data_IF_635023454249
#
_entry.id   IF_635023454249
#
_cell.length_a   1.000
_cell.length_b   1.000
_cell.length_c   1.000
_cell.angle_alpha   90.00
_cell.angle_beta   90.00
_cell.angle_gamma   90.00
#
_symmetry.space_group_name_H-M   'P 1'
#
loop_
_entity.id
_entity.type
_entity.pdbx_description
1 polymer ?
#
# COMPACT_ATOMS: atom_id res chain seq x y z
N UNK A 1 24.28 -20.62 -11.14
CA UNK A 1 24.33 -19.18 -9.86
C UNK A 1 23.30 -18.60 -9.57
N UNK A 2 22.70 -18.73 -8.46
CA UNK A 2 21.99 -17.92 -7.85
C UNK A 2 22.17 -16.89 -7.79
N UNK A 3 21.06 -15.49 -8.74
CA UNK A 3 22.10 -14.41 -8.48
C UNK A 3 20.60 -13.39 -8.20
N UNK A 4 20.31 -13.21 -6.40
CA UNK A 4 19.68 -12.45 -6.55
C UNK A 4 19.47 -10.75 -6.96
N UNK A 5 18.16 -10.05 -7.47
CA UNK A 5 18.27 -8.45 -7.37
C UNK A 5 19.09 -8.15 -6.93
N UNK A 6 19.51 -7.09 -7.11
CA UNK A 6 20.07 -5.71 -6.38
C UNK A 6 19.65 -4.95 -5.43
N UNK A 7 18.21 -4.53 -5.36
CA UNK A 7 17.31 -4.44 -4.01
C UNK A 7 16.77 -5.75 -3.53
N UNK A 8 16.81 -6.84 -4.02
CA UNK A 8 16.21 -7.89 -2.74
C UNK A 8 16.71 -7.95 -1.36
N UNK A 9 15.13 -8.15 -0.61
CA UNK A 9 15.64 -8.03 0.89
C UNK A 9 14.09 -8.99 1.08
N UNK A 10 14.24 -9.25 2.46
CA UNK A 10 13.38 -10.15 3.24
C UNK A 10 12.55 -9.14 3.77
N UNK A 11 11.59 -8.83 3.65
CA UNK A 11 10.61 -7.57 4.87
C UNK A 11 10.16 -8.46 5.93
N UNK A 12 9.84 -9.89 5.81
CA UNK A 12 8.85 -10.32 6.58
C UNK A 12 9.25 -12.01 5.96
N UNK A 13 8.73 -12.76 7.05
CA UNK A 13 8.52 -14.45 6.71
C UNK A 13 7.83 -14.49 5.46
N UNK A 14 8.10 -14.62 4.59
CA UNK A 14 7.30 -14.78 3.15
C UNK A 14 6.95 -13.75 2.42
N UNK A 15 7.06 -12.28 2.97
CA UNK A 15 7.24 -10.87 2.24
C UNK A 15 8.83 -10.71 1.51
N UNK A 16 8.64 -10.29 0.71
CA UNK A 16 9.81 -10.21 -0.05
C UNK A 16 9.78 -8.52 -0.53
N UNK A 17 10.99 -8.21 -1.02
CA UNK A 17 11.43 -6.81 -1.50
C UNK A 17 12.43 -6.82 -2.58
N UNK A 18 11.73 -6.29 -4.34
CA UNK A 18 13.38 -6.28 -5.63
C UNK A 18 12.98 -4.72 -5.92
N UNK A 19 14.00 -4.58 -6.75
CA UNK A 19 13.55 -3.93 -8.05
C UNK A 19 13.45 -4.69 -9.06
N UNK A 20 12.85 -4.54 -10.28
CA UNK A 20 12.42 -5.15 -11.79
C UNK A 20 13.47 -6.23 -11.48
N UNK A 21 12.58 -7.57 -12.20
CA UNK A 21 13.29 -8.38 -12.38
C UNK A 21 13.92 -8.59 -13.89
N UNK A 22 15.16 -9.34 -13.96
CA UNK A 22 15.50 -9.78 -14.93
C UNK A 22 15.83 -11.45 -14.83
N UNK A 23 15.96 -11.93 -16.40
CA UNK A 23 16.08 -13.33 -16.26
C UNK A 23 17.19 -13.95 -16.13
N UNK A 24 18.59 -13.28 -15.81
CA UNK A 24 19.37 -13.32 -14.88
C UNK A 24 18.99 -14.11 -12.98
N UNK A 25 17.63 -13.40 -12.46
CA UNK A 25 17.28 -13.06 -11.57
C UNK A 25 16.41 -14.66 -11.19
N UNK A 26 15.83 -14.74 -12.44
CA UNK A 26 14.48 -16.01 -12.50
C UNK A 26 14.79 -17.39 -11.78
N UNK A 27 15.82 -18.04 -11.98
CA UNK A 27 16.47 -19.07 -10.80
C UNK A 27 16.20 -19.06 -9.58
N UNK A 28 16.97 -17.43 -8.88
CA UNK A 28 16.94 -17.29 -7.55
C UNK A 28 15.13 -17.04 -7.61
N UNK A 29 14.59 -16.02 -7.89
CA UNK A 29 13.27 -16.32 -7.36
C UNK A 29 12.23 -17.54 -7.65
N UNK A 30 12.44 -18.29 -8.70
CA UNK A 30 11.66 -19.50 -8.36
C UNK A 30 12.33 -20.48 -7.50
N UNK A 31 12.91 -19.96 -6.46
CA UNK A 31 13.71 -20.94 -5.52
C UNK A 31 12.40 -20.36 -4.38
N UNK A 32 11.98 -18.77 -4.40
CA UNK A 32 11.20 -18.66 -3.31
C UNK A 32 9.87 -19.07 -3.31
N UNK A 33 9.34 -19.64 -4.23
CA UNK A 33 8.15 -20.44 -4.82
C UNK A 33 7.12 -19.60 -4.44
N UNK A 34 6.74 -18.47 -5.17
CA UNK A 34 6.13 -17.37 -5.02
C UNK A 34 4.73 -17.51 -5.53
N UNK A 35 4.04 -17.11 -4.63
CA UNK A 35 2.67 -16.90 -5.43
C UNK A 35 2.04 -15.78 -5.75
N UNK A 36 2.45 -14.68 -5.21
CA UNK A 36 1.88 -13.15 -5.43
C UNK A 36 2.77 -12.26 -5.57
N UNK A 37 3.12 -11.29 -6.79
CA UNK A 37 3.48 -10.55 -6.94
C UNK A 37 3.28 -8.89 -7.15
N UNK A 38 3.36 -8.32 -6.43
CA UNK A 38 2.59 -6.86 -6.63
C UNK A 38 3.68 -5.82 -6.92
N UNK A 39 3.54 -5.12 -8.51
CA UNK A 39 4.42 -3.70 -8.86
C UNK A 39 3.35 -2.59 -8.30
N UNK A 40 4.25 -1.50 -8.09
CA UNK A 40 3.76 -0.38 -7.74
C UNK A 40 3.71 0.96 -8.41
N UNK A 41 4.94 0.52 -9.52
CA UNK A 41 4.90 1.38 -11.03
C UNK A 41 3.89 1.12 -12.01
N UNK A 42 3.62 1.94 -12.44
CA UNK A 42 2.91 2.00 -14.13
C UNK A 42 3.25 1.50 -15.03
N UNK A 43 4.99 0.72 -15.12
CA UNK A 43 5.54 0.46 -15.79
C UNK A 43 5.21 -1.10 -16.16
N UNK A 44 4.53 -1.21 -17.83
CA UNK A 44 4.34 -2.39 -17.94
C UNK A 44 5.51 -3.38 -17.62
N UNK A 45 5.10 -4.56 -17.28
CA UNK A 45 6.33 -5.59 -16.70
C UNK A 45 6.68 -6.36 -18.12
N UNK A 46 8.27 -6.11 -18.51
CA UNK A 46 8.73 -7.09 -19.54
C UNK A 46 8.33 -7.94 -20.03
N UNK A 47 8.24 -8.34 -21.19
CA UNK A 47 7.68 -9.56 -21.58
C UNK A 47 8.28 -10.90 -20.86
N UNK A 48 9.59 -10.94 -20.52
CA UNK A 48 10.14 -12.08 -19.85
C UNK A 48 9.67 -12.09 -18.76
N UNK A 49 9.85 -11.12 -18.02
CA UNK A 49 9.08 -10.88 -16.84
C UNK A 49 7.69 -11.54 -16.65
N UNK A 50 6.88 -10.88 -17.22
CA UNK A 50 5.27 -11.59 -17.67
C UNK A 50 5.14 -12.91 -17.76
N UNK A 51 5.80 -13.40 -18.76
CA UNK A 51 6.34 -14.87 -19.16
C UNK A 51 6.49 -15.78 -17.85
N UNK A 52 7.38 -15.26 -16.90
CA UNK A 52 8.16 -16.03 -15.88
C UNK A 52 7.13 -16.17 -14.91
N UNK A 53 6.46 -15.28 -14.50
CA UNK A 53 5.26 -15.26 -13.52
C UNK A 53 3.84 -15.88 -14.03
N UNK A 54 3.96 -15.93 -15.71
CA UNK A 54 2.55 -16.88 -15.93
C UNK A 54 2.85 -18.52 -15.41
N UNK A 55 4.39 -18.62 -16.59
CA UNK A 55 4.75 -20.08 -16.68
C UNK A 55 4.92 -20.37 -15.04
N UNK A 56 5.37 -19.66 -14.07
CA UNK A 56 5.33 -20.34 -12.67
C UNK A 56 4.07 -20.05 -11.40
N UNK A 57 3.15 -19.77 -12.70
CA UNK A 57 1.49 -19.27 -12.08
C UNK A 57 1.44 -18.51 -10.54
N UNK A 58 2.34 -17.34 -10.61
CA UNK A 58 2.65 -16.49 -10.02
C UNK A 58 1.24 -15.18 -10.53
N UNK A 59 0.60 -14.98 -9.26
CA UNK A 59 -0.29 -13.73 -9.09
C UNK A 59 0.29 -12.51 -9.69
N UNK A 60 0.50 -11.47 -10.66
CA UNK A 60 0.89 -10.17 -11.00
C UNK A 60 -0.10 -9.07 -10.77
N UNK A 61 -0.05 -8.44 -9.74
CA UNK A 61 -0.79 -7.27 -9.59
C UNK A 61 -0.41 -6.06 -9.71
N UNK A 62 -0.79 -5.50 -10.29
CA UNK A 62 -0.35 -3.75 -10.85
C UNK A 62 -1.40 -3.05 -10.10
N UNK A 63 -0.74 -2.30 -8.80
CA UNK A 63 -1.47 -1.41 -8.17
C UNK A 63 -1.78 0.20 -9.42
N UNK A 64 -0.54 0.52 -10.01
CA UNK A 64 -0.61 1.71 -9.93
C UNK A 64 -1.34 1.91 -11.84
N UNK A 65 -1.71 0.84 -12.64
CA UNK A 65 -2.81 0.71 -13.54
C UNK A 65 -3.86 0.55 -13.20
N UNK A 66 -4.34 0.55 -11.66
CA UNK A 66 -5.46 -0.29 -10.90
C UNK A 66 -6.17 -1.44 -11.15
N UNK A 67 -5.44 -2.02 -11.92
CA UNK A 67 -5.60 -3.43 -12.50
C UNK A 67 -6.58 -4.27 -11.40
N UNK A 68 -6.61 -3.72 -10.45
CA UNK A 68 -7.18 -4.23 -8.63
C UNK A 68 -8.68 -3.59 -8.69
N UNK A 69 -9.29 -4.13 -9.32
CA UNK A 69 -10.81 -3.52 -8.99
C UNK A 69 -11.53 -4.83 -8.23
N UNK A 70 -11.83 -4.79 -6.96
CA UNK A 70 -12.38 -5.39 -6.40
C UNK A 70 -13.89 -6.55 -6.73
N UNK A 71 -13.57 -7.23 -7.27
CA UNK A 71 -15.22 -8.40 -7.92
C UNK A 71 -15.77 -8.56 -6.78
N UNK A 72 -16.50 -7.42 -5.79
CA UNK A 72 -17.61 -7.91 -4.95
C UNK A 72 -18.89 -8.09 -6.12
N UNK A 73 -19.02 -9.40 -6.38
CA UNK A 73 -20.36 -10.43 -6.97
C UNK A 73 -21.19 -10.06 -5.80
N UNK A 74 -21.83 -8.95 -6.06
CA UNK A 74 -22.91 -9.09 -5.50
C UNK A 74 -24.20 -8.64 -6.51
N UNK A 75 -25.10 -10.05 -7.07
CA UNK A 75 -25.48 -9.60 -7.96
C UNK A 75 -27.54 -9.23 -7.03
N UNK A 76 -27.31 -7.87 -6.43
CA UNK A 76 -28.73 -7.22 -6.57
C UNK A 76 -28.59 -6.00 -6.40
N UNK A 77 -29.01 -5.23 -7.52
CA UNK A 77 -29.94 -4.26 -6.88
C UNK A 77 -30.02 -3.61 -8.91
N UNK A 78 -31.13 -4.21 -9.38
CA UNK A 78 -32.23 -3.75 -10.36
C UNK A 78 -32.50 -2.13 -9.92
N UNK A 79 -32.36 -0.84 -10.17
CA UNK A 79 -32.20 0.20 -10.33
C UNK A 79 -32.74 0.45 -11.61
N UNK A 80 -33.86 0.20 -12.79
CA UNK A 80 -34.70 0.99 -13.33
C UNK A 80 -34.29 2.29 -13.26
N UNK A 81 -33.69 3.25 -14.63
CA UNK A 81 -33.21 4.36 -14.96
C UNK A 81 -34.32 4.55 -16.63
N UNK A 82 -35.83 4.66 -16.43
CA UNK A 82 -36.28 4.79 -17.66
C UNK A 82 -35.59 6.42 -18.54
N UNK A 83 -35.37 5.32 -19.66
CA UNK A 83 -35.79 6.51 -21.00
C UNK A 83 -36.49 6.50 -21.92
N UNK A 84 -37.75 6.92 -22.19
CA UNK A 84 -38.23 6.87 -22.96
C UNK A 84 -37.79 7.52 -24.07
N UNK A 85 -38.11 7.23 -25.43
CA UNK A 85 -38.55 7.36 -26.63
C UNK A 85 -39.14 6.63 -27.85
N UNK A 86 -40.32 7.02 -27.66
CA UNK A 86 -41.02 6.08 -28.77
C UNK A 86 -40.39 5.75 -30.17
N UNK A 87 -40.89 4.82 -30.27
CA UNK A 87 -41.00 4.06 -31.93
C UNK A 87 -42.11 4.09 -32.62
N UNK A 88 -42.34 5.35 -33.43
CA UNK A 88 -43.07 4.84 -34.39
C UNK A 88 -42.50 4.45 -35.68
N UNK A 89 -43.20 3.35 -36.16
CA UNK A 89 -42.52 3.34 -37.64
C UNK A 89 -43.51 3.41 -38.71
N UNK A 90 -42.86 4.08 -40.02
CA UNK A 90 -43.79 3.29 -41.07
C UNK A 90 -42.62 4.22 -42.54
N UNK A 91 -42.30 2.96 -43.76
CA UNK A 91 -42.59 2.80 -44.77
C UNK A 91 -42.04 4.13 -46.09
N UNK A 92 -41.17 3.51 -47.02
CA UNK A 92 -41.06 3.63 -48.54
C UNK A 92 -40.85 4.77 -49.23
N UNK A 93 -39.97 4.20 -50.23
CA UNK A 93 -40.35 4.18 -51.58
C UNK A 93 -39.59 5.76 -52.05
N UNK A 94 -38.72 5.87 -53.09
CA UNK A 94 -38.91 6.87 -54.29
C UNK A 94 -37.89 7.38 -54.89
N UNK A 95 -37.08 7.13 -56.23
CA UNK A 95 -36.04 7.96 -56.62
C UNK A 95 -36.49 9.75 -56.99
N UNK A 96 -35.83 10.59 -57.12
CA UNK A 96 -34.96 11.03 -58.13
C UNK A 96 -33.76 11.98 -57.95
N UNK A 97 -33.08 12.05 -59.04
CA UNK A 97 -31.52 12.89 -59.58
C UNK A 97 -31.37 14.55 -59.67
N UNK A 98 -30.44 14.67 -58.85
CA UNK A 98 -29.81 15.96 -59.64
C UNK A 98 -28.23 16.88 -58.81
N UNK A 99 -27.84 17.52 -60.00
CA UNK A 99 -26.33 17.79 -59.75
C UNK A 99 -26.38 18.86 -59.12
N UNK A 100 -24.88 19.30 -58.16
CA UNK A 100 -24.66 20.34 -57.80
C UNK A 100 -23.24 20.56 -57.22
N UNK A 101 -22.35 20.87 -57.89
CA UNK A 101 -20.89 21.06 -57.63
C UNK A 101 -19.92 22.32 -56.81
N UNK A 102 -19.88 22.17 -55.55
CA UNK A 102 -18.81 22.97 -54.69
C UNK A 102 -17.92 22.54 -53.51
N UNK A 103 -17.01 22.14 -54.27
CA UNK A 103 -15.58 21.96 -53.60
C UNK A 103 -15.38 22.58 -52.37
N UNK A 104 -15.77 22.00 -51.20
CA UNK A 104 -15.01 22.26 -49.65
C UNK A 104 -14.07 20.67 -49.09
N UNK A 105 -13.11 20.98 -49.81
CA UNK A 105 -11.95 19.62 -48.86
C UNK A 105 -12.31 20.09 -47.42
N UNK A 106 -13.17 19.45 -46.72
CA UNK A 106 -12.87 19.43 -45.28
C UNK A 106 -12.37 18.05 -44.60
N UNK A 107 -10.70 18.10 -44.51
CA UNK A 107 -9.96 17.59 -43.63
C UNK A 107 -10.36 16.50 -42.75
N UNK A 108 -11.10 15.21 -43.12
CA UNK A 108 -11.42 14.42 -42.39
C UNK A 108 -10.23 13.92 -41.00
N UNK A 109 -10.28 14.78 -39.92
CA UNK A 109 -9.44 14.63 -38.83
C UNK A 109 -10.44 13.06 -38.24
N UNK A 110 -9.56 12.18 -38.40
CA UNK A 110 -10.18 10.68 -37.81
C UNK A 110 -10.39 10.89 -36.19
N UNK A 111 -11.68 10.73 -35.84
CA UNK A 111 -12.64 11.06 -34.37
C UNK A 111 -11.56 10.10 -33.75
N UNK A 112 -10.52 10.00 -33.19
CA UNK A 112 -9.64 8.63 -32.38
C UNK A 112 -11.06 9.15 -31.31
N UNK A 113 -11.41 7.56 -30.63
CA UNK A 113 -12.49 7.82 -29.58
C UNK A 113 -11.85 7.79 -28.46
N UNK A 114 -12.72 9.03 -27.71
CA UNK A 114 -12.21 9.42 -26.51
C UNK A 114 -12.39 8.37 -25.21
N UNK A 115 -11.54 7.30 -25.07
CA UNK A 115 -11.78 6.78 -24.31
C UNK A 115 -10.17 5.92 -24.18
N UNK A 116 -9.17 6.40 -24.24
CA UNK A 116 -7.97 6.22 -23.73
C UNK A 116 -8.10 6.67 -22.34
N UNK A 117 -7.80 5.97 -20.94
CA UNK A 117 -8.02 6.23 -19.56
C UNK A 117 -6.50 7.39 -19.64
N UNK A 118 -6.74 8.70 -19.51
CA UNK A 118 -5.54 9.57 -18.85
C UNK A 118 -5.49 8.92 -17.49
N UNK A 119 -4.65 7.78 -17.08
CA UNK A 119 -3.91 7.53 -16.14
C UNK A 119 -2.27 8.44 -16.13
N UNK A 120 -2.88 9.43 -15.25
CA UNK A 120 -1.37 10.62 -15.31
C UNK A 120 -0.26 9.27 -14.96
N UNK A 121 0.29 9.23 -16.39
CA UNK A 121 1.40 7.97 -15.40
C UNK A 121 2.87 8.66 -15.03
N UNK A 122 2.72 9.78 -14.29
CA UNK A 122 3.35 10.60 -13.53
C UNK A 122 3.02 10.86 -12.39
N UNK A 123 1.62 10.46 -11.77
CA UNK A 123 0.64 10.33 -10.84
C UNK A 123 2.11 9.46 -9.28
N UNK A 124 2.51 10.06 -8.41
CA UNK A 124 3.27 9.53 -7.17
C UNK A 124 2.19 8.48 -6.85
N UNK A 125 2.52 7.79 -6.27
CA UNK A 125 2.26 6.09 -5.67
C UNK A 125 1.28 6.80 -4.38
N UNK A 126 -0.33 6.85 -4.74
CA UNK A 126 -1.17 7.76 -3.68
C UNK A 126 -1.45 6.42 -2.44
N UNK A 127 -2.00 7.03 -1.35
CA UNK A 127 -2.50 6.68 -0.44
C UNK A 127 -3.50 5.63 -0.41
N UNK A 128 -4.65 5.68 -1.66
CA UNK A 128 -4.79 4.64 -1.49
C UNK A 128 -4.51 2.99 -2.02
N UNK A 129 -2.86 3.77 -2.98
CA UNK A 129 -2.89 2.05 -3.52
C UNK A 129 -1.45 1.42 -1.87
N UNK A 130 -1.10 2.50 -1.19
CA UNK A 130 -0.38 1.75 -0.22
C UNK A 130 -1.13 1.17 0.36
N UNK A 131 -2.59 2.16 0.76
CA UNK A 131 -3.87 0.98 1.88
C UNK A 131 -3.85 -0.52 0.89
N UNK A 132 -4.60 -0.42 -0.11
CA UNK A 132 -5.20 -1.79 -0.64
C UNK A 132 -3.85 -2.79 -0.49
N UNK A 133 -2.73 -1.91 -1.23
CA UNK A 133 -1.00 -3.11 -1.35
C UNK A 133 -0.75 -3.60 0.36
N UNK A 134 -0.70 -2.95 1.28
CA UNK A 134 -0.40 -3.20 2.66
C UNK A 134 -2.04 -4.21 3.13
N UNK A 135 -3.24 -3.98 2.40
CA UNK A 135 -4.00 -4.83 3.08
C UNK A 135 -3.75 -6.34 2.06
N UNK A 136 -3.08 -6.14 1.08
CA UNK A 136 -3.02 -7.38 0.24
C UNK A 136 -1.77 -8.58 0.92
N UNK A 137 -0.73 -7.30 1.15
CA UNK A 137 0.35 -7.86 2.03
C UNK A 137 -0.12 -8.34 3.37
N UNK A 138 -0.83 -8.22 3.89
CA UNK A 138 -1.36 -8.87 5.50
C UNK A 138 -2.25 -9.61 5.29
N UNK A 139 -2.90 -10.04 3.90
CA UNK A 139 -3.28 -11.69 4.20
C UNK A 139 -2.79 -12.72 3.76
N UNK A 140 -2.76 -13.35 4.74
CA UNK A 140 -1.85 -14.81 4.64
C UNK A 140 -2.06 -15.83 3.40
N UNK A 141 -3.46 -15.34 2.72
CA UNK A 141 -3.26 -16.20 1.30
C UNK A 141 -2.89 -15.95 0.12
N UNK A 142 -2.03 -15.20 0.53
CA UNK A 142 -1.32 -14.27 -1.06
C UNK A 142 0.04 -14.77 -0.91
N UNK A 143 0.50 -15.30 0.71
CA UNK A 143 2.02 -15.98 0.47
C UNK A 143 2.39 -17.11 -0.08
N UNK A 144 3.60 -17.55 -0.45
CA UNK A 144 5.05 -16.43 -0.63
C UNK A 144 4.79 -14.89 -1.26
N UNK A 145 4.84 -13.27 -0.73
CA UNK A 145 4.72 -12.57 -2.06
C UNK A 145 5.38 -11.85 -1.73
N UNK A 146 6.03 -10.95 -3.18
CA UNK A 146 7.11 -10.19 -3.41
C UNK A 146 6.20 -8.95 -3.76
N UNK A 147 6.89 -7.56 -3.42
CA UNK A 147 6.56 -6.35 -3.56
C UNK A 147 7.81 -5.54 -4.37
N UNK A 148 7.53 -5.20 -5.50
CA UNK A 148 8.35 -4.51 -6.58
C UNK A 148 8.34 -3.14 -7.23
N UNK A 149 8.91 -2.49 -7.24
CA UNK A 149 8.78 -1.13 -8.32
C UNK A 149 10.32 -1.23 -9.16
N UNK A 150 10.27 -0.27 -9.91
CA UNK A 150 11.39 -0.21 -11.25
C UNK A 150 12.84 -0.20 -10.63
N UNK A 151 13.09 0.49 -9.34
CA UNK A 151 14.27 0.98 -9.03
C UNK A 151 14.84 -0.10 -7.60
N UNK A 152 13.50 -0.59 -6.97
CA UNK A 152 13.45 -0.71 -5.77
C UNK A 152 13.73 0.09 -4.61
N UNK A 153 13.77 1.22 -4.96
CA UNK A 153 14.05 2.30 -3.52
C UNK A 153 12.65 2.89 -3.09
N UNK A 154 12.21 4.11 -4.41
CA UNK A 154 11.13 4.57 -3.65
C UNK A 154 9.86 4.34 -3.26
N UNK A 155 9.38 3.89 -4.01
CA UNK A 155 7.56 3.55 -4.42
C UNK A 155 7.72 2.73 -3.05
N UNK A 156 8.51 1.43 -3.33
CA UNK A 156 8.47 0.31 -2.19
C UNK A 156 9.26 0.94 -0.91
N UNK A 157 10.08 1.90 -0.71
CA UNK A 157 10.71 2.33 0.51
C UNK A 157 9.48 2.94 1.30
N UNK A 158 8.32 3.82 1.03
CA UNK A 158 7.31 4.55 1.08
C UNK A 158 6.46 3.18 1.46
N UNK A 159 6.57 2.42 0.80
CA UNK A 159 5.22 1.35 1.18
C UNK A 159 5.37 0.36 2.40
N UNK A 160 6.89 0.58 2.39
CA UNK A 160 7.78 -0.65 3.49
C UNK A 160 7.62 0.23 4.52
N UNK A 161 8.02 1.94 4.55
CA UNK A 161 8.02 2.50 5.82
C UNK A 161 6.25 2.61 6.15
N UNK A 162 5.42 2.80 5.21
CA UNK A 162 4.30 2.68 6.00
C UNK A 162 3.39 1.30 6.63
N UNK A 163 4.21 -0.15 5.68
CA UNK A 163 4.34 -0.92 7.07
C UNK A 163 4.50 -0.95 8.18
N UNK A 164 5.68 -0.58 8.08
CA UNK A 164 6.46 -0.71 9.15
C UNK A 164 5.56 0.60 10.08
N UNK A 165 5.50 1.76 10.03
CA UNK A 165 4.19 2.26 10.82
C UNK A 165 3.48 1.70 11.23
N UNK A 166 2.32 0.95 10.37
CA UNK A 166 1.34 0.06 11.16
C UNK A 166 1.96 -1.30 11.96
N UNK A 167 2.72 -1.85 11.92
CA UNK A 167 3.61 -1.99 13.13
C UNK A 167 4.15 -1.58 13.70
N UNK A 168 3.64 -0.19 14.46
CA UNK A 168 4.49 0.28 15.70
C UNK A 168 5.48 0.66 15.77
N UNK A 169 6.66 0.89 14.74
CA UNK A 169 8.04 1.08 14.68
C UNK A 169 7.85 2.83 15.14
N UNK A 170 9.40 3.00 15.76
CA UNK A 170 9.29 4.20 15.97
C UNK A 170 9.63 4.92 14.81
N UNK A 171 9.32 6.28 14.27
CA UNK A 171 9.74 6.69 13.36
C UNK A 171 11.57 6.71 12.75
N UNK A 172 12.02 7.02 13.70
CA UNK A 172 14.07 7.33 13.61
C UNK A 172 14.06 6.20 13.08
N UNK A 173 13.86 4.60 13.29
CA UNK A 173 14.10 3.30 13.28
C UNK A 173 13.39 3.26 11.51
N UNK A 174 12.08 3.63 11.35
CA UNK A 174 11.68 3.54 10.07
C UNK A 174 12.74 4.17 8.81
N UNK A 175 13.15 5.49 9.20
CA UNK A 175 13.54 6.22 8.49
C UNK A 175 14.99 5.65 7.99
N UNK A 176 15.67 4.66 9.31
CA UNK A 176 17.10 3.87 9.34
C UNK A 176 16.90 3.32 7.86
N UNK A 177 16.02 2.10 8.14
CA UNK A 177 15.55 1.57 7.13
C UNK A 177 15.60 1.53 5.66
N UNK A 178 14.53 2.72 5.47
CA UNK A 178 14.49 2.98 4.27
C UNK A 178 15.77 3.89 3.73
N UNK A 179 16.39 4.57 4.43
CA UNK A 179 17.84 4.81 4.12
C UNK A 179 18.72 3.94 3.55
N UNK A 180 18.60 3.36 4.28
CA UNK A 180 19.74 1.54 3.90
C UNK A 180 19.30 1.14 2.71
N UNK A 181 18.23 1.71 2.11
CA UNK A 181 18.26 0.73 0.49
C UNK A 181 18.46 1.89 -0.16
N UNK A 182 17.62 3.39 0.24
CA UNK A 182 17.49 4.52 -0.69
C UNK A 182 19.06 4.94 -0.83
N UNK A 183 20.20 5.00 0.36
CA UNK A 183 21.32 5.54 0.04
C UNK A 183 21.11 6.96 -0.23
N UNK A 184 22.27 7.65 -1.05
CA UNK A 184 22.18 8.85 -1.21
C UNK A 184 20.81 9.68 -2.62
N UNK A 185 20.25 8.50 -2.98
CA UNK A 185 18.97 8.89 -3.80
C UNK A 185 17.69 9.43 -2.36
N UNK A 186 18.08 8.84 -1.29
CA UNK A 186 16.76 9.23 -0.08
C UNK A 186 16.36 10.41 -0.40
N UNK A 187 14.85 11.07 -0.34
CA UNK A 187 13.88 11.77 -0.72
C UNK A 187 13.28 12.18 0.52
N UNK A 188 13.37 13.77 0.90
CA UNK A 188 12.64 13.98 2.04
C UNK A 188 10.85 13.70 2.20
N UNK A 189 10.25 13.95 1.00
CA UNK A 189 9.23 13.38 0.57
C UNK A 189 8.75 12.43 0.83
N UNK A 190 9.38 11.34 0.70
CA UNK A 190 8.98 9.93 0.71
C UNK A 190 8.73 9.72 2.54
N UNK A 191 9.96 10.17 2.97
CA UNK A 191 10.06 10.44 4.70
C UNK A 191 8.90 11.08 5.17
N UNK A 192 8.72 12.52 4.71
CA UNK A 192 6.95 12.99 5.13
C UNK A 192 5.82 12.18 4.72
N UNK A 193 5.44 11.59 3.50
CA UNK A 193 4.92 10.60 3.39
C UNK A 193 4.52 9.69 4.53
N UNK A 194 5.36 8.70 4.39
CA UNK A 194 5.62 8.07 5.46
C UNK A 194 5.00 8.65 7.15
N UNK A 195 5.65 9.73 7.70
CA UNK A 195 5.31 9.99 8.67
C UNK A 195 3.66 10.61 8.88
N UNK A 196 3.01 10.67 8.01
CA UNK A 196 1.44 11.65 7.52
C UNK A 196 0.46 10.55 7.17
N UNK A 197 1.35 9.16 6.73
CA UNK A 197 0.38 7.97 6.41
C UNK A 197 -0.94 8.00 7.48
N UNK A 198 -2.31 8.10 7.06
CA UNK A 198 -3.10 7.38 7.84
C UNK A 198 -3.31 6.11 8.47
N UNK A 199 -2.52 5.59 9.22
CA UNK A 199 -2.71 4.05 9.70
C UNK A 199 -3.99 3.33 9.78
N UNK A 200 -5.13 4.30 10.16
CA UNK A 200 -6.45 4.02 10.80
C UNK A 200 -7.43 3.97 9.84
N UNK A 201 -7.05 3.79 8.20
CA UNK A 201 -7.88 3.51 7.02
C UNK A 201 -7.62 2.32 7.01
N UNK A 202 -6.59 1.40 7.40
CA UNK A 202 -6.23 0.26 7.15
C UNK A 202 -7.44 -0.54 7.87
N UNK A 203 -7.95 -1.75 6.60
CA UNK A 203 -9.03 -2.50 6.45
C UNK A 203 -8.14 -3.56 7.05
N UNK A 204 -7.87 -4.47 8.60
CA UNK A 204 -7.33 -5.62 8.11
C UNK A 204 -8.33 -7.00 8.04
N UNK A 205 -7.70 -8.02 6.91
CA UNK A 205 -8.18 -9.18 6.33
C UNK A 205 -8.49 -9.73 7.55
N UNK A 206 -9.20 -11.09 7.04
CA UNK A 206 -9.81 -12.04 7.98
C UNK A 206 -8.62 -13.06 8.71
N UNK A 207 -7.82 -13.35 7.50
CA UNK A 207 -6.61 -14.59 7.67
C UNK A 207 -5.14 -13.41 7.78
N UNK A 208 -4.68 -13.48 9.03
CA UNK A 208 -3.53 -12.42 9.01
C UNK A 208 -2.55 -13.29 8.96
N UNK A 209 -1.10 -13.05 8.30
CA UNK A 209 0.18 -13.78 8.77
C UNK A 209 0.21 -13.61 9.96
N UNK A 210 1.02 -15.21 10.17
CA UNK A 210 1.44 -15.55 11.75
C UNK A 210 2.71 -14.65 12.03
N UNK A 211 3.67 -13.80 11.50
CA UNK A 211 4.55 -12.73 11.99
C UNK A 211 4.20 -11.73 12.72
N UNK A 212 2.71 -11.26 11.91
CA UNK A 212 1.77 -10.22 12.25
C UNK A 212 1.08 -10.02 13.89
N UNK A 213 0.62 -11.65 13.71
CA UNK A 213 -0.18 -12.10 14.92
C UNK A 213 0.57 -11.90 15.84
N UNK A 214 1.76 -12.92 15.80
CA UNK A 214 2.80 -12.93 16.65
C UNK A 214 3.56 -11.07 17.37
N UNK A 215 3.28 -10.90 16.38
CA UNK A 215 4.29 -8.76 16.61
C UNK A 215 3.53 -8.04 17.49
N UNK A 216 2.04 -8.38 16.85
CA UNK A 216 0.81 -7.72 17.37
C UNK A 216 0.63 -7.92 18.90
N UNK A 217 0.67 -9.60 19.03
CA UNK A 217 0.29 -9.94 20.62
C UNK A 217 1.70 -9.14 21.58
N UNK A 218 3.25 -9.37 21.05
CA UNK A 218 4.07 -8.75 22.00
C UNK A 218 3.95 -7.38 22.13
N UNK A 219 3.77 -6.68 20.79
CA UNK A 219 3.46 -5.24 21.07
C UNK A 219 2.12 -4.73 22.24
N UNK A 220 1.60 -5.97 22.40
CA UNK A 220 0.22 -5.49 23.79
C UNK A 220 1.12 -5.56 24.65
N UNK A 221 1.80 -6.85 24.89
CA UNK A 221 2.33 -7.61 26.06
C UNK A 221 3.29 -6.27 26.60
N UNK A 222 3.83 -5.54 25.78
CA UNK A 222 4.77 -4.65 25.89
C UNK A 222 3.81 -3.20 26.69
N UNK A 223 3.26 -2.91 26.15
CA UNK A 223 2.21 -1.71 26.56
C UNK A 223 1.39 -2.05 27.75
N UNK A 224 0.81 -3.15 28.27
CA UNK A 224 0.78 -3.38 29.52
C UNK A 224 1.43 -3.62 30.68
N UNK A 225 3.12 -3.87 30.17
CA UNK A 225 3.79 -3.84 31.13
C UNK A 225 4.34 -2.02 31.62
N UNK A 226 4.33 -0.98 30.29
CA UNK A 226 4.75 0.07 30.52
C UNK A 226 3.87 0.87 31.36
N UNK A 227 2.52 0.65 31.18
CA UNK A 227 1.23 1.31 32.22
C UNK A 227 1.35 0.54 33.24
N UNK A 228 1.74 -0.81 33.56
CA UNK A 228 1.71 -0.97 34.87
C UNK A 228 2.97 -0.67 35.73
N UNK A 229 4.38 -0.16 34.82
CA UNK A 229 5.23 0.24 35.41
C UNK A 229 5.32 1.83 35.60
N UNK A 230 4.10 2.66 34.68
CA UNK A 230 3.64 3.97 34.97
C UNK A 230 3.16 3.83 36.14
N UNK A 231 2.29 3.16 36.50
CA UNK A 231 1.40 3.32 37.88
C UNK A 231 1.89 2.89 39.39
N UNK A 232 2.92 2.08 38.84
CA UNK A 232 4.38 1.82 39.86
C UNK A 232 4.91 3.12 40.84
N UNK A 233 5.36 3.95 39.19
CA UNK A 233 6.26 5.16 39.52
C UNK A 233 5.17 6.30 39.98
N UNK A 234 4.03 6.26 40.09
CA UNK A 234 3.23 7.26 40.44
C UNK A 234 2.84 7.06 41.99
N UNK A 235 2.79 5.56 41.84
CA UNK A 235 2.21 5.01 43.57
C UNK A 235 3.53 5.34 44.32
N UNK A 236 4.56 5.49 43.44
CA UNK A 236 5.96 5.16 44.54
C UNK A 236 6.46 6.88 44.44
N UNK A 237 6.34 7.49 43.91
CA UNK A 237 6.08 9.35 44.19
C UNK A 237 5.15 9.78 44.83
N UNK A 238 3.99 9.36 44.63
CA UNK A 238 2.75 9.38 45.35
C UNK A 238 3.08 9.00 47.53
N UNK A 239 3.47 8.40 47.31
CA UNK A 239 3.73 7.75 49.21
C UNK A 239 4.76 9.00 49.23
N UNK A 240 6.20 8.83 48.30
CA UNK A 240 7.52 10.04 48.80
C UNK A 240 6.49 11.13 49.04
N UNK A 241 6.29 11.68 48.39
CA UNK A 241 5.26 13.03 48.75
C UNK A 241 4.53 13.08 50.03
N UNK A 242 3.78 11.95 50.21
CA UNK A 242 2.99 12.18 51.48
C UNK A 242 4.00 11.68 52.84
N UNK A 243 5.18 10.87 52.83
CA UNK A 243 6.31 10.89 53.45
C UNK A 243 6.95 12.14 54.27
N UNK A 244 7.07 12.64 53.20
CA UNK A 244 8.06 14.14 53.10
C UNK A 244 6.90 14.96 53.68
N UNK A 245 5.59 15.34 53.76
CA UNK A 245 4.47 16.27 54.12
C UNK A 245 4.18 15.61 55.33
N UNK A 246 4.45 14.32 55.78
CA UNK A 246 4.29 13.99 57.37
C UNK A 246 5.64 14.58 57.85
N UNK A 247 6.80 14.10 57.44
CA UNK A 247 7.85 14.51 58.24
C UNK A 247 7.85 16.06 58.57
N UNK A 248 7.41 17.22 57.70
CA UNK A 248 7.10 18.54 57.72
C UNK A 248 6.29 18.52 58.91
N UNK A 249 5.10 17.99 59.52
CA UNK A 249 4.32 17.79 59.74
C UNK A 249 4.82 17.24 61.42
N UNK A 250 5.33 17.00 61.36
CA UNK A 250 5.95 16.35 63.07
C UNK A 250 7.24 17.48 63.33
N UNK A 251 7.84 18.13 62.20
CA UNK A 251 8.91 19.20 62.70
C UNK A 251 7.98 20.49 62.87
N UNK A 252 7.37 20.77 62.43
CA UNK A 252 6.09 21.66 62.35
C UNK A 252 5.92 21.57 63.89
N UNK A 253 5.12 20.90 64.12
CA UNK A 253 4.50 20.62 65.80
C UNK A 253 5.42 20.52 66.85
N UNK A 254 6.67 19.88 66.64
CA UNK A 254 7.88 19.97 67.85
C UNK A 254 8.34 21.58 67.96
N UNK A 255 8.56 22.39 66.63
CA UNK A 255 8.95 23.27 66.97
C UNK A 255 7.30 24.30 67.75
N UNK A 256 6.59 23.75 67.54
CA UNK A 256 5.44 24.53 68.58
C UNK A 256 5.48 24.31 69.56
N UNK A 257 5.68 23.27 70.34
CA UNK A 257 6.40 22.88 71.74
C UNK A 257 6.93 23.20 72.91
N UNK A 258 8.40 24.08 71.59
CA UNK A 258 9.29 24.67 72.54
C UNK A 258 9.03 26.42 72.56
#
# INVERSE_FOLDING_TARGET
MLTPPEQFGIVEPGLYRSDTLHPSHFPFIRSLNLKTAILLTPELPSRAMSNFFEENQIRLIDLALGSWKNNTNNPSSNTNANNTNTSDGQTGQGLTTEAGGSNSVALATPSVPAALFQTSWWKPLSEELIKDGLEMILDANNYPIIVMDTSGIHEIGTFMGCLRRLQHWNFSSIIVEYRAYAGSKARYVNEQFIELFDIDWITLPDCLPTWWIEQEQMWREEQEEKDLQLEQEREAEAQRQNDLRQRQLTIAAEAAKS
#
